data_IF_884370162533
#
_entry.id   IF_884370162533
#
_cell.length_a   1.000
_cell.length_b   1.000
_cell.length_c   1.000
_cell.angle_alpha   90.00
_cell.angle_beta   90.00
_cell.angle_gamma   90.00
#
_symmetry.space_group_name_H-M   'P 1'
#
loop_
_entity.id
_entity.type
_entity.pdbx_description
1 polymer ?
#
# COMPACT_ATOMS: atom_id res chain seq x y z
N UNK A 1 -11.02 10.39 -3.93
CA UNK A 1 -11.74 9.38 -3.74
C UNK A 1 -11.80 9.33 -2.45
N UNK A 2 -12.99 8.52 -1.81
CA UNK A 2 -12.73 8.48 -0.40
C UNK A 2 -11.86 7.06 -0.34
N UNK A 3 -10.21 7.44 -0.46
CA UNK A 3 -9.90 5.97 0.33
C UNK A 3 -9.52 5.64 1.85
N UNK A 4 -10.07 4.60 2.09
CA UNK A 4 -9.96 4.46 3.19
C UNK A 4 -8.76 3.46 3.73
N UNK A 5 -8.19 3.41 4.66
CA UNK A 5 -7.43 2.92 5.12
C UNK A 5 -7.12 1.32 4.96
N UNK A 6 -7.04 0.35 4.68
CA UNK A 6 -6.19 -0.82 4.72
C UNK A 6 -6.46 -1.84 6.14
N UNK A 7 -6.90 -2.10 6.82
CA UNK A 7 -7.31 -2.80 8.23
C UNK A 7 -6.60 -4.12 7.57
N UNK A 8 -7.07 -4.84 6.36
CA UNK A 8 -6.60 -6.28 6.14
C UNK A 8 -5.69 -6.35 5.27
N UNK A 9 -4.43 -7.50 4.97
CA UNK A 9 -3.96 -7.66 3.57
C UNK A 9 -4.48 -8.27 2.37
N UNK A 10 -5.96 -8.24 2.30
CA UNK A 10 -6.88 -8.60 1.34
C UNK A 10 -7.04 -7.13 0.48
N UNK A 11 -7.09 -6.06 1.54
CA UNK A 11 -7.10 -4.76 0.96
C UNK A 11 -6.27 -4.28 1.29
N UNK A 12 -5.14 -4.11 1.64
CA UNK A 12 -4.08 -3.77 1.18
C UNK A 12 -3.54 -4.36 -0.32
N UNK A 13 -3.57 -5.17 -0.53
CA UNK A 13 -3.39 -5.80 -1.96
C UNK A 13 -3.95 -4.64 -2.65
N UNK A 14 -5.53 -5.01 -3.09
CA UNK A 14 -6.53 -4.22 -3.55
C UNK A 14 -5.86 -2.97 -3.62
N UNK A 15 -5.69 -2.10 -2.72
CA UNK A 15 -5.14 -0.67 -2.84
C UNK A 15 -3.65 -0.76 -3.68
N UNK A 16 -3.02 -1.71 -3.29
CA UNK A 16 -1.53 -1.23 -4.07
C UNK A 16 -1.67 -2.05 -5.45
N UNK A 17 -2.84 -3.26 -5.92
CA UNK A 17 -3.14 -3.44 -7.23
C UNK A 17 -3.99 -1.60 -8.24
N UNK A 18 -4.56 -0.88 -7.44
CA UNK A 18 -5.74 -0.02 -7.65
C UNK A 18 -4.23 0.99 -8.07
N UNK A 19 -3.65 1.82 -6.91
CA UNK A 19 -2.83 2.62 -7.48
C UNK A 19 -1.22 2.38 -8.04
N UNK A 20 -1.39 1.15 -8.13
CA UNK A 20 -0.17 0.21 -9.21
C UNK A 20 -0.42 1.30 -11.03
N UNK A 21 -1.51 1.53 -11.26
CA UNK A 21 -1.97 2.34 -12.44
C UNK A 21 -1.35 3.24 -12.56
N UNK A 22 -1.24 3.79 -11.63
CA UNK A 22 -0.61 5.62 -11.48
C UNK A 22 0.70 6.07 -11.35
N UNK A 23 1.08 4.63 -11.37
CA UNK A 23 2.88 4.53 -11.18
C UNK A 23 3.65 5.02 -12.86
N UNK A 24 2.92 5.59 -13.63
CA UNK A 24 3.29 5.73 -14.98
C UNK A 24 3.25 7.37 -14.90
N UNK A 25 2.64 8.14 -14.17
CA UNK A 25 2.30 9.69 -13.37
C UNK A 25 3.12 10.35 -12.62
N UNK A 26 3.21 9.36 -11.97
CA UNK A 26 4.29 10.13 -10.50
C UNK A 26 5.94 9.34 -10.41
N UNK A 27 6.65 10.49 -10.57
CA UNK A 27 8.04 10.48 -10.26
C UNK A 27 8.23 9.87 -9.10
N UNK A 28 9.49 9.02 -9.09
CA UNK A 28 9.73 7.95 -8.04
C UNK A 28 8.35 7.48 -6.58
N UNK A 29 7.39 7.06 -7.77
CA UNK A 29 6.40 6.26 -7.47
C UNK A 29 6.62 4.50 -6.52
N UNK A 30 8.29 4.25 -7.13
CA UNK A 30 8.58 3.00 -5.93
C UNK A 30 8.49 3.60 -4.43
N UNK A 31 8.95 4.80 -4.52
CA UNK A 31 9.62 4.99 -2.75
C UNK A 31 8.38 4.99 -1.74
N UNK A 32 6.94 5.47 -2.36
CA UNK A 32 6.35 6.00 -1.13
C UNK A 32 5.71 4.68 -1.04
N UNK A 33 4.98 3.97 -1.92
CA UNK A 33 4.45 2.48 -1.12
C UNK A 33 5.23 1.49 -0.35
N UNK A 34 6.60 1.77 -0.74
CA UNK A 34 7.51 0.77 -0.36
C UNK A 34 6.96 0.25 0.96
N UNK A 35 6.75 0.92 1.57
CA UNK A 35 6.18 0.62 3.25
C UNK A 35 5.13 -0.56 3.54
N UNK A 36 3.68 0.27 2.35
CA UNK A 36 3.06 -1.12 2.33
C UNK A 36 3.54 -2.11 1.17
N UNK A 37 3.98 -1.91 0.20
CA UNK A 37 4.53 -3.28 -0.70
C UNK A 37 5.12 -4.58 0.64
N UNK A 38 5.97 -4.02 1.37
CA UNK A 38 6.35 -4.51 2.53
C UNK A 38 5.73 -5.56 3.39
N UNK A 39 5.04 -5.41 3.23
CA UNK A 39 3.86 -6.10 3.97
C UNK A 39 2.58 -6.43 3.54
N UNK A 40 2.40 -6.29 2.30
CA UNK A 40 1.35 -6.90 0.96
C UNK A 40 2.15 -7.58 0.03
N UNK A 41 1.68 -8.77 -0.35
CA UNK A 41 2.32 -9.43 -1.48
C UNK A 41 2.64 -11.00 -0.92
N UNK A 42 2.11 -11.30 0.50
CA UNK A 42 2.81 -12.07 1.67
C UNK A 42 2.55 -13.62 0.82
N UNK A 43 3.51 -14.28 0.57
CA UNK A 43 3.49 -16.14 0.33
C UNK A 43 2.32 -16.53 0.85
N UNK A 44 1.71 -17.24 1.08
CA UNK A 44 0.62 -18.24 1.87
C UNK A 44 0.93 -18.47 3.25
N UNK A 45 2.14 -18.92 3.51
CA UNK A 45 3.03 -19.21 4.45
C UNK A 45 3.01 -18.05 5.42
N UNK A 46 2.95 -16.67 4.74
CA UNK A 46 3.53 -15.52 5.22
C UNK A 46 2.28 -14.43 5.41
N UNK A 47 1.35 -14.59 4.76
CA UNK A 47 -0.13 -13.94 5.33
C UNK A 47 -0.29 -13.57 6.52
N UNK A 48 0.08 -14.25 7.70
CA UNK A 48 -0.04 -14.32 9.59
C UNK A 48 0.95 -13.33 9.69
N UNK A 49 2.07 -13.03 8.77
CA UNK A 49 2.70 -11.64 9.55
C UNK A 49 2.31 -10.57 8.73
N UNK A 50 1.51 -9.91 8.14
CA UNK A 50 0.76 -9.18 8.08
C UNK A 50 0.60 -8.08 8.96
N UNK A 51 0.92 -6.96 8.88
CA UNK A 51 0.91 -5.94 10.29
C UNK A 51 1.01 -4.60 9.86
N UNK A 52 0.07 -3.99 9.88
CA UNK A 52 -0.15 -2.74 9.27
C UNK A 52 0.07 -1.37 10.65
N UNK A 53 1.60 -1.00 10.39
CA UNK A 53 2.11 -0.42 11.55
C UNK A 53 2.17 1.12 11.20
N UNK A 54 3.07 2.08 11.36
CA UNK A 54 2.77 3.65 11.46
C UNK A 54 3.24 3.98 10.13
N UNK A 55 4.98 2.95 9.39
CA UNK A 55 5.35 3.58 8.38
C UNK A 55 4.72 2.81 7.01
N UNK A 56 3.59 2.08 7.37
CA UNK A 56 2.20 1.82 6.17
C UNK A 56 1.08 3.06 5.91
N UNK A 57 0.84 3.52 7.42
CA UNK A 57 -0.11 4.74 7.65
C UNK A 57 0.62 5.96 6.72
N UNK A 58 1.54 6.14 7.17
CA UNK A 58 2.87 7.30 6.57
C UNK A 58 2.45 6.99 5.63
N UNK A 59 3.04 6.09 4.51
CA UNK A 59 2.82 5.85 3.32
C UNK A 59 1.62 6.21 2.77
N UNK A 60 0.46 5.70 3.39
CA UNK A 60 -0.73 5.76 2.53
C UNK A 60 -1.71 7.37 2.82
N UNK A 61 -0.90 7.64 3.87
CA UNK A 61 -1.32 9.28 3.98
C UNK A 61 -0.51 9.99 2.75
N UNK A 62 0.25 9.93 2.45
CA UNK A 62 1.32 10.89 1.10
C UNK A 62 0.89 9.93 -0.13
N UNK A 63 0.40 8.72 -0.37
CA UNK A 63 -0.25 8.20 -1.23
C UNK A 63 -1.70 9.22 -1.75
N UNK A 64 -2.23 9.32 -0.45
CA UNK A 64 -3.37 10.06 -0.58
C UNK A 64 -3.42 11.33 -0.90
N UNK A 65 -2.02 11.83 -0.39
CA UNK A 65 -2.50 13.33 -0.65
C UNK A 65 -1.34 13.51 -2.81
N UNK A 66 -1.37 12.20 -3.26
CA UNK A 66 -0.63 12.29 -4.46
C UNK A 66 -2.03 11.99 -5.55
N UNK A 67 -2.80 11.33 -5.20
CA UNK A 67 -3.87 10.49 -5.86
C UNK A 67 -5.22 11.67 -5.36
#
# INVERSE_FOLDING_TARGET
>A
MNLREPTTLAAANKFIGDISWYRKFIPQFAYVPAPIISVTNLTKPNRKKFVWGHSQHEAFLQLRQLL
#
